data_IF_645406856216
#
_entry.id   IF_645406856216
#
_cell.length_a   1.000
_cell.length_b   1.000
_cell.length_c   1.000
_cell.angle_alpha   90.00
_cell.angle_beta   90.00
_cell.angle_gamma   90.00
#
_symmetry.space_group_name_H-M   'P 1'
#
loop_
_entity.id
_entity.type
_entity.pdbx_description
1 polymer ?
#
# COMPACT_ATOMS: atom_id res chain seq x y z
N UNK A 1 -5.99 24.13 -16.95
CA UNK A 1 -5.62 24.51 -16.55
C UNK A 1 -4.22 25.02 -16.55
N UNK A 2 -3.98 26.30 -16.66
CA UNK A 2 -2.63 26.97 -17.28
C UNK A 2 -1.88 27.10 -15.87
N UNK A 3 -0.76 26.93 -16.14
CA UNK A 3 0.01 26.89 -14.86
C UNK A 3 0.80 28.13 -15.03
N UNK A 4 1.23 29.40 -14.25
CA UNK A 4 1.87 30.72 -14.51
C UNK A 4 3.78 30.29 -14.68
N UNK A 5 3.61 30.63 -15.75
CA UNK A 5 5.37 30.64 -16.66
C UNK A 5 6.53 30.53 -15.42
N UNK A 6 6.33 31.47 -14.32
CA UNK A 6 6.46 31.72 -13.55
C UNK A 6 6.89 30.26 -12.28
N UNK A 7 6.35 29.48 -12.46
CA UNK A 7 5.94 28.59 -11.35
C UNK A 7 6.97 27.40 -11.75
N UNK A 8 6.91 27.66 -13.36
CA UNK A 8 7.37 26.39 -14.41
C UNK A 8 8.79 26.64 -14.35
N UNK A 9 9.13 27.71 -14.56
CA UNK A 9 10.84 28.36 -14.62
C UNK A 9 11.19 27.73 -13.27
N UNK A 10 10.75 27.85 -12.05
CA UNK A 10 10.79 27.69 -10.44
C UNK A 10 11.26 26.01 -10.23
N UNK A 11 10.79 25.19 -11.61
CA UNK A 11 11.17 23.70 -11.35
C UNK A 11 12.19 23.59 -12.68
N UNK A 12 12.66 24.51 -13.27
CA UNK A 12 13.80 24.38 -14.41
C UNK A 12 13.69 23.62 -15.74
N UNK A 13 11.89 23.36 -16.03
CA UNK A 13 11.48 23.42 -16.90
C UNK A 13 11.22 24.36 -18.08
N UNK A 14 11.67 24.54 -19.20
CA UNK A 14 11.43 25.57 -20.22
C UNK A 14 9.94 25.30 -20.60
N UNK A 15 9.48 26.67 -20.57
CA UNK A 15 7.88 26.77 -20.91
C UNK A 15 7.49 25.94 -22.13
N UNK A 16 6.72 25.37 -22.30
CA UNK A 16 5.96 24.39 -23.29
C UNK A 16 4.37 24.56 -23.51
N UNK A 17 3.92 24.46 -24.25
CA UNK A 17 2.55 24.33 -24.74
C UNK A 17 2.00 23.38 -23.68
N UNK A 18 2.56 22.53 -23.63
CA UNK A 18 1.95 20.91 -23.03
C UNK A 18 3.14 21.01 -22.06
N UNK A 19 2.78 20.77 -21.05
CA UNK A 19 3.66 20.50 -19.64
C UNK A 19 2.51 19.74 -18.94
N UNK A 20 3.27 18.93 -18.06
CA UNK A 20 2.82 17.41 -16.83
C UNK A 20 3.57 17.69 -15.87
N UNK A 21 2.61 17.42 -14.71
CA UNK A 21 3.67 16.83 -13.64
C UNK A 21 3.45 15.37 -13.54
N UNK A 22 4.82 15.10 -13.71
CA UNK A 22 5.08 13.36 -13.78
C UNK A 22 4.81 12.98 -11.95
N UNK A 23 3.91 12.17 -11.87
CA UNK A 23 3.70 11.68 -10.56
C UNK A 23 5.07 10.97 -10.05
N UNK A 24 5.84 11.25 -9.08
CA UNK A 24 6.88 10.14 -8.34
C UNK A 24 6.04 8.81 -7.62
N UNK A 25 4.78 9.42 -6.70
CA UNK A 25 3.91 8.81 -6.02
C UNK A 25 2.59 8.07 -6.15
N UNK A 26 2.53 6.89 -6.17
CA UNK A 26 1.05 7.08 -6.27
C UNK A 26 -0.11 7.59 -5.66
N UNK A 27 -1.23 8.74 -6.41
CA UNK A 27 -2.21 9.24 -5.14
C UNK A 27 -3.51 8.12 -4.69
N UNK A 28 -3.70 8.64 -3.88
CA UNK A 28 -5.14 8.06 -3.42
C UNK A 28 -5.94 8.27 -4.75
N UNK A 29 -6.83 7.33 -4.83
CA UNK A 29 -8.11 6.83 -5.83
C UNK A 29 -7.09 6.45 -7.33
N UNK A 30 -6.52 6.50 -7.18
CA UNK A 30 -5.67 5.92 -8.52
C UNK A 30 -5.92 4.34 -8.44
N UNK A 31 -6.40 4.13 -9.48
CA UNK A 31 -7.01 2.22 -9.69
C UNK A 31 -5.71 1.65 -9.47
N UNK A 32 -4.41 1.89 -9.87
CA UNK A 32 -3.15 1.36 -8.97
C UNK A 32 -2.35 1.57 -7.48
N UNK A 33 -3.16 2.70 -7.16
CA UNK A 33 -2.34 2.72 -5.71
C UNK A 33 -2.93 1.65 -4.68
N UNK A 34 -4.15 1.05 -4.90
CA UNK A 34 -4.69 -0.19 -3.88
C UNK A 34 -3.53 -1.20 -3.92
N UNK A 35 -3.17 -1.84 -5.58
CA UNK A 35 -1.60 -2.51 -5.73
C UNK A 35 -0.66 -2.10 -4.97
N UNK A 36 -0.20 -0.79 -5.15
CA UNK A 36 1.00 -0.68 -4.66
C UNK A 36 1.24 -0.49 -3.33
N UNK A 37 -0.09 -0.21 -2.73
CA UNK A 37 0.01 -0.69 -0.76
C UNK A 37 0.07 -1.26 -0.96
N UNK A 38 -0.32 -2.73 -1.56
CA UNK A 38 -0.21 -3.81 -0.91
C UNK A 38 1.26 -4.18 -0.93
N UNK A 39 1.64 -4.20 -1.91
CA UNK A 39 2.98 -4.63 -2.07
C UNK A 39 4.24 -3.94 -1.20
N UNK A 40 3.99 -2.37 -0.98
CA UNK A 40 4.82 -1.97 0.13
C UNK A 40 4.34 -2.57 1.46
N UNK A 41 3.07 -2.67 1.93
CA UNK A 41 2.84 -3.20 3.41
C UNK A 41 3.41 -4.27 3.01
N UNK A 42 3.17 -5.67 2.36
CA UNK A 42 3.75 -6.63 2.48
C UNK A 42 5.42 -6.71 2.59
N UNK A 43 5.66 -5.82 1.81
CA UNK A 43 7.64 -5.61 2.34
C UNK A 43 7.43 -5.46 3.07
N UNK A 44 6.98 -4.63 4.27
CA UNK A 44 7.53 -4.12 5.74
C UNK A 44 6.64 -5.20 6.45
N UNK A 45 5.97 -5.80 6.07
CA UNK A 45 5.50 -7.12 7.01
C UNK A 45 6.75 -8.20 6.92
N UNK A 46 7.35 -8.16 5.71
CA UNK A 46 8.27 -9.15 5.69
C UNK A 46 9.82 -8.90 5.76
N UNK A 47 9.80 -7.54 6.34
CA UNK A 47 11.06 -6.97 6.84
C UNK A 47 11.11 -7.08 8.15
N UNK A 48 10.10 -6.87 8.52
CA UNK A 48 9.48 -6.99 10.39
C UNK A 48 9.46 -8.34 10.75
N UNK A 49 9.62 -9.45 10.24
CA UNK A 49 9.55 -10.72 10.62
C UNK A 49 8.58 -11.60 10.57
N UNK A 50 7.41 -10.97 9.76
CA UNK A 50 5.72 -11.59 9.75
C UNK A 50 6.18 -12.44 8.02
N UNK A 51 5.55 -13.73 8.27
CA UNK A 51 5.33 -14.96 7.35
C UNK A 51 3.54 -14.22 6.74
N UNK A 52 3.64 -14.76 4.85
CA UNK A 52 2.54 -14.60 4.40
C UNK A 52 2.15 -15.66 4.09
N UNK A 53 0.49 -16.11 4.62
CA UNK A 53 -0.41 -17.21 4.24
C UNK A 53 -0.37 -17.84 3.13
N UNK A 54 0.03 -19.10 2.99
CA UNK A 54 0.02 -19.74 1.13
C UNK A 54 -1.37 -20.12 0.72
N UNK A 55 -2.21 -20.08 1.86
CA UNK A 55 -3.75 -19.82 1.04
C UNK A 55 -4.37 -18.86 1.27
N UNK A 56 -4.11 -17.64 1.92
CA UNK A 56 -4.78 -16.35 1.71
C UNK A 56 -3.53 -15.39 1.60
N UNK A 57 -3.42 -14.86 0.63
CA UNK A 57 -2.38 -13.43 0.08
C UNK A 57 -2.58 -12.39 1.25
N UNK A 58 -3.37 -12.11 1.43
CA UNK A 58 -3.73 -11.28 2.54
C UNK A 58 -3.70 -11.04 4.02
N UNK A 59 -3.27 -12.58 4.42
CA UNK A 59 -3.03 -12.56 5.64
C UNK A 59 -1.42 -13.20 6.01
N UNK A 60 -0.86 -12.61 7.29
CA UNK A 60 0.39 -12.58 7.57
C UNK A 60 0.37 -12.74 8.92
N UNK A 61 1.05 -14.00 9.58
CA UNK A 61 1.44 -14.42 10.61
C UNK A 61 2.85 -14.07 11.48
N UNK A 62 2.86 -14.03 12.30
CA UNK A 62 4.52 -13.92 13.37
C UNK A 62 4.06 -14.45 14.63
N UNK A 63 4.82 -15.04 15.13
CA UNK A 63 5.18 -15.85 16.12
C UNK A 63 6.23 -15.34 17.00
N UNK A 64 6.79 -15.35 18.35
CA UNK A 64 7.52 -14.15 18.74
C UNK A 64 7.40 -14.78 20.65
N UNK A 65 8.27 -16.18 20.91
CA UNK A 65 8.03 -17.21 21.51
C UNK A 65 6.50 -17.74 22.08
N UNK A 66 5.92 -17.41 22.94
CA UNK A 66 4.57 -17.72 23.09
C UNK A 66 3.15 -16.90 22.62
N UNK A 67 3.63 -15.67 21.99
CA UNK A 67 2.93 -14.97 21.22
C UNK A 67 2.59 -15.23 19.67
N UNK A 68 1.38 -14.97 19.51
CA UNK A 68 0.75 -14.91 17.90
C UNK A 68 -0.10 -14.04 17.18
N UNK A 69 0.83 -13.71 16.36
CA UNK A 69 0.24 -12.18 16.00
C UNK A 69 0.11 -12.36 14.37
N UNK A 70 -1.41 -12.03 13.99
CA UNK A 70 -2.02 -12.15 12.68
C UNK A 70 -2.43 -11.08 12.08
N UNK A 71 -2.02 -10.63 11.26
CA UNK A 71 -2.06 -9.39 10.28
C UNK A 71 -3.20 -9.49 8.86
N UNK A 72 -4.28 -8.80 8.96
CA UNK A 72 -5.15 -8.92 7.29
C UNK A 72 -4.88 -7.58 7.00
N UNK A 73 -4.76 -7.68 5.31
CA UNK A 73 -4.81 -6.75 4.53
C UNK A 73 -5.63 -6.93 3.61
N UNK A 74 -6.89 -6.13 3.98
CA UNK A 74 -8.31 -6.06 3.55
C UNK A 74 -8.01 -5.07 1.97
N UNK A 75 -7.17 -4.52 1.01
CA UNK A 75 -7.03 -3.70 0.62
C UNK A 75 -6.94 -4.37 -1.08
N UNK A 76 -8.00 -3.96 -1.71
CA UNK A 76 -8.55 -4.33 -2.93
C UNK A 76 -9.29 -5.65 -3.33
N UNK A 77 -9.48 -6.49 -2.13
CA UNK A 77 -10.32 -7.71 -2.23
C UNK A 77 -11.74 -7.88 -2.35
N UNK A 78 -11.73 -7.92 -3.92
CA UNK A 78 -12.86 -8.51 -3.84
C UNK A 78 -13.52 -9.96 -2.67
N UNK A 79 -14.95 -10.20 -3.24
CA UNK A 79 -15.53 -11.14 -2.13
C UNK A 79 -14.51 -12.80 -2.10
N UNK A 80 -14.12 -12.72 -1.09
CA UNK A 80 -13.06 -14.47 -0.70
C UNK A 80 -14.08 -14.92 0.38
N UNK A 81 -14.30 -16.21 0.21
CA UNK A 81 -14.80 -16.78 1.08
C UNK A 81 -13.57 -17.94 1.75
N UNK A 82 -13.26 -17.36 2.82
CA UNK A 82 -12.09 -17.93 3.60
C UNK A 82 -13.22 -18.86 4.90
N UNK A 83 -13.02 -19.99 5.42
CA UNK A 83 -13.40 -20.49 6.13
C UNK A 83 -13.09 -20.72 7.76
N UNK A 84 -12.09 -20.31 7.89
CA UNK A 84 -11.14 -19.97 8.94
C UNK A 84 -9.98 -19.51 8.55
N UNK A 85 -10.19 -17.97 9.84
CA UNK A 85 -9.40 -17.58 10.13
C UNK A 85 -10.04 -16.44 11.12
N UNK A 86 -9.97 -16.24 12.73
CA UNK A 86 -9.61 -15.13 13.16
C UNK A 86 -9.51 -15.88 14.47
N UNK A 87 -8.69 -15.65 15.69
CA UNK A 87 -8.56 -15.45 16.87
C UNK A 87 -7.69 -13.73 17.02
N UNK A 88 -8.15 -12.84 17.72
CA UNK A 88 -8.33 -11.61 17.94
C UNK A 88 -7.13 -10.52 17.53
N UNK A 89 -7.72 -9.48 16.83
CA UNK A 89 -7.22 -8.20 16.85
C UNK A 89 -7.82 -7.39 18.17
N UNK A 90 -6.55 -7.60 18.64
CA UNK A 90 -6.78 -6.84 19.98
C UNK A 90 -5.61 -5.68 19.29
N UNK A 91 -6.39 -4.09 19.15
CA UNK A 91 -6.07 -2.92 18.61
C UNK A 91 -4.75 -2.55 19.73
N UNK A 92 -3.54 -2.20 18.65
CA UNK A 92 -2.84 -0.94 19.28
C UNK A 92 -3.45 0.17 19.16
N UNK A 93 -3.72 0.62 20.82
CA UNK A 93 -3.88 1.70 20.48
C UNK A 93 -2.93 3.55 20.00
#
# INVERSE_FOLDING_TARGET
>A
MQVPEREIEGVGVKPSREVALLLKKSLYGLKQAGRLWSKLLHQKLIEEGFKQCTTDVCLYDKQEGDSWTVVGNAIDQGPKRCEKVFETLDLVE
#
